data_IF_345462781815
#
_entry.id   IF_345462781815
#
_cell.length_a   1.000
_cell.length_b   1.000
_cell.length_c   1.000
_cell.angle_alpha   90.00
_cell.angle_beta   90.00
_cell.angle_gamma   90.00
#
_symmetry.space_group_name_H-M   'P 1'
#
loop_
_entity.id
_entity.type
_entity.pdbx_description
1 polymer ?
#
# COMPACT_ATOMS: atom_id res chain seq x y z
N UNK A 1 -11.36 1.61 4.15
CA UNK A 1 -10.01 1.32 3.33
C UNK A 1 -9.12 1.03 4.49
N UNK A 2 -8.18 0.48 4.46
CA UNK A 2 -6.36 0.41 5.05
C UNK A 2 -5.98 1.55 4.67
N UNK A 3 -5.06 1.74 5.56
CA UNK A 3 -3.75 2.60 5.24
C UNK A 3 -2.51 2.07 5.58
N UNK A 4 -1.97 1.29 3.95
CA UNK A 4 -0.23 1.12 4.09
C UNK A 4 0.56 2.31 3.65
N UNK A 5 1.94 1.78 4.26
CA UNK A 5 2.53 3.35 4.37
C UNK A 5 4.04 2.79 3.44
N UNK A 6 4.39 3.62 2.28
CA UNK A 6 5.14 3.02 1.27
C UNK A 6 6.35 3.71 1.44
N UNK A 7 7.20 2.94 2.48
CA UNK A 7 8.49 3.18 2.87
C UNK A 7 9.32 2.37 2.67
N UNK A 8 10.53 2.52 3.12
CA UNK A 8 11.54 1.60 4.04
C UNK A 8 12.32 2.35 5.23
N UNK A 9 11.92 3.56 5.25
CA UNK A 9 12.13 4.40 6.72
C UNK A 9 11.45 4.04 8.07
N UNK A 10 12.25 3.73 9.25
CA UNK A 10 11.59 2.76 10.07
C UNK A 10 11.42 3.69 11.12
N UNK A 11 11.56 5.07 11.04
CA UNK A 11 11.20 6.32 11.78
C UNK A 11 9.85 6.63 11.55
N UNK A 12 9.95 7.07 10.33
CA UNK A 12 8.49 6.89 9.63
C UNK A 12 7.69 6.26 9.74
N UNK A 13 7.82 4.94 9.70
CA UNK A 13 6.82 3.60 9.94
C UNK A 13 6.64 4.26 11.45
N UNK A 14 7.18 3.97 12.71
CA UNK A 14 7.09 4.12 13.82
C UNK A 14 6.30 5.44 14.34
N UNK A 15 6.50 6.45 13.83
CA UNK A 15 6.00 8.22 14.07
C UNK A 15 4.52 7.55 13.72
N UNK A 16 4.30 6.84 12.36
CA UNK A 16 2.75 7.14 11.97
C UNK A 16 1.55 5.92 13.01
N UNK A 17 2.61 4.59 13.44
CA UNK A 17 1.68 3.53 13.97
C UNK A 17 1.44 4.40 15.15
N UNK A 18 2.43 5.12 16.17
CA UNK A 18 1.60 5.74 17.33
C UNK A 18 0.88 6.32 17.03
N UNK A 19 0.50 6.99 16.06
CA UNK A 19 -1.15 7.46 15.85
C UNK A 19 -2.13 6.42 15.13
N UNK A 20 -1.81 5.33 14.89
CA UNK A 20 -2.71 4.45 14.69
C UNK A 20 -3.04 4.62 13.11
N UNK A 21 -1.98 5.09 12.36
CA UNK A 21 -2.56 5.32 11.30
C UNK A 21 -2.15 4.17 9.87
N UNK A 22 -1.38 3.22 10.83
CA UNK A 22 -0.41 2.35 9.83
C UNK A 22 -1.34 0.73 10.03
N UNK A 23 -1.61 0.49 8.93
CA UNK A 23 -2.52 -0.93 8.77
C UNK A 23 -1.91 -2.04 8.14
N UNK A 24 -0.74 -1.73 7.24
CA UNK A 24 0.57 -2.19 6.93
C UNK A 24 1.58 -1.54 5.82
N UNK A 25 2.63 -2.23 5.79
CA UNK A 25 3.67 -1.55 4.78
C UNK A 25 4.15 -2.10 3.07
N UNK A 26 3.61 -0.95 2.31
CA UNK A 26 4.88 -1.62 1.35
C UNK A 26 5.78 -1.46 0.84
N UNK A 27 6.91 -1.88 0.44
CA UNK A 27 8.31 -1.80 -0.09
C UNK A 27 8.46 -2.50 -1.28
N UNK A 28 9.76 -1.52 -1.97
CA UNK A 28 10.18 -2.16 -2.95
C UNK A 28 11.65 -1.91 -3.46
N UNK A 29 12.10 -2.17 -4.10
CA UNK A 29 13.99 -2.46 -4.48
C UNK A 29 14.40 -1.07 -4.69
N UNK A 30 13.44 0.16 -4.97
CA UNK A 30 13.77 1.49 -4.51
C UNK A 30 13.82 1.83 -3.71
N UNK A 31 13.18 1.69 -2.80
CA UNK A 31 12.73 2.14 -1.44
C UNK A 31 13.83 1.51 -0.42
N UNK A 32 14.03 0.08 -0.65
CA UNK A 32 15.33 -0.77 -0.09
C UNK A 32 16.66 -0.03 -0.56
N UNK A 33 16.80 0.24 -1.62
CA UNK A 33 17.96 1.07 -2.04
C UNK A 33 18.32 2.15 -1.84
N UNK A 34 17.07 3.16 -1.24
CA UNK A 34 17.30 4.55 -0.79
C UNK A 34 17.87 4.37 0.72
N UNK A 35 16.51 3.21 1.24
CA UNK A 35 17.41 2.88 2.75
C UNK A 35 18.99 2.51 3.40
N UNK A 36 19.73 1.89 2.15
CA UNK A 36 21.05 1.62 2.37
C UNK A 36 21.18 0.68 2.85
N UNK A 37 20.15 -0.09 3.30
CA UNK A 37 20.04 -1.22 4.20
C UNK A 37 19.74 -2.56 3.44
N UNK A 38 19.96 -3.61 4.44
CA UNK A 38 19.85 -5.13 3.85
C UNK A 38 18.16 -4.94 3.61
N UNK A 39 17.69 -6.05 2.43
CA UNK A 39 16.18 -5.80 1.91
C UNK A 39 15.69 -6.82 3.04
N UNK A 40 16.64 -8.15 3.43
CA UNK A 40 15.84 -8.95 4.94
C UNK A 40 15.79 -8.16 6.17
N UNK A 41 17.01 -7.84 6.48
CA UNK A 41 17.18 -6.79 8.08
C UNK A 41 16.00 -6.12 8.09
N UNK A 42 16.05 -5.02 7.06
CA UNK A 42 14.96 -3.97 7.01
C UNK A 42 13.15 -4.45 7.11
N UNK A 43 13.04 -5.85 6.30
CA UNK A 43 11.95 -6.31 6.33
C UNK A 43 11.90 -6.88 7.51
N UNK A 44 12.28 -7.64 8.62
CA UNK A 44 12.33 -8.32 9.49
C UNK A 44 11.62 -6.92 10.75
N UNK A 45 12.79 -6.13 10.40
CA UNK A 45 12.22 -4.82 11.66
C UNK A 45 11.03 -3.95 11.61
N UNK A 46 10.39 -4.05 9.97
CA UNK A 46 9.04 -3.57 9.76
C UNK A 46 8.04 -4.47 10.37
N UNK A 47 8.50 -5.67 10.18
CA UNK A 47 7.47 -6.90 10.60
C UNK A 47 7.14 -7.08 11.81
N UNK A 48 7.99 -6.15 13.12
CA UNK A 48 8.29 -6.21 14.46
C UNK A 48 7.54 -5.21 14.60
N UNK A 49 7.44 -3.96 13.80
CA UNK A 49 6.59 -2.74 14.35
C UNK A 49 5.18 -2.78 13.74
N UNK A 50 4.84 -3.70 12.60
CA UNK A 50 3.42 -3.37 12.11
C UNK A 50 3.25 -5.12 12.53
N UNK A 51 1.50 -4.72 13.01
CA UNK A 51 1.04 -6.29 13.21
C UNK A 51 0.01 -6.46 11.38
N UNK A 52 -0.08 -5.89 10.68
CA UNK A 52 -0.96 -5.90 9.48
C UNK A 52 0.82 -6.24 8.63
N UNK A 53 0.03 -6.53 7.51
CA UNK A 53 0.75 -6.96 6.10
C UNK A 53 1.77 -6.41 5.68
N UNK A 54 3.01 -6.52 5.43
CA UNK A 54 4.60 -5.91 4.77
C UNK A 54 4.53 -6.38 3.85
N UNK A 55 4.64 -5.97 2.65
CA UNK A 55 4.80 -6.35 1.11
C UNK A 55 6.45 -6.32 0.86
N UNK A 56 6.97 -7.80 0.86
CA UNK A 56 8.34 -7.47 0.80
C UNK A 56 7.99 -8.10 -1.32
N UNK A 57 9.33 -7.62 -1.97
CA UNK A 57 9.22 -7.69 -3.34
C UNK A 57 10.66 -8.55 -3.83
N UNK A 58 10.01 -9.90 -4.69
CA UNK A 58 11.10 -10.70 -5.14
C UNK A 58 12.13 -9.56 -6.20
N UNK A 59 13.33 -10.16 -6.12
CA UNK A 59 13.92 -9.14 -7.66
C UNK A 59 14.23 -10.71 -8.95
N UNK A 60 13.90 -11.66 -9.33
CA UNK A 60 13.84 -12.41 -9.62
C UNK A 60 12.87 -12.36 -10.77
N UNK A 61 12.84 -12.77 -12.24
CA UNK A 61 11.99 -12.24 -13.11
C UNK A 61 11.24 -13.77 -14.14
N UNK A 62 12.03 -14.89 -13.23
CA UNK A 62 11.66 -15.98 -13.86
C UNK A 62 10.33 -17.02 -12.99
N UNK A 63 9.83 -17.50 -12.72
CA UNK A 63 8.79 -18.00 -12.09
C UNK A 63 9.19 -18.90 -10.74
N UNK A 64 10.48 -20.03 -11.11
CA UNK A 64 10.63 -21.04 -10.68
C UNK A 64 11.74 -20.01 -9.33
N UNK A 65 12.75 -19.23 -9.79
CA UNK A 65 13.29 -18.49 -9.06
C UNK A 65 12.36 -17.29 -8.12
N UNK A 66 11.29 -16.47 -8.70
CA UNK A 66 10.15 -15.75 -8.05
C UNK A 66 9.66 -16.89 -6.81
N UNK A 67 9.31 -17.80 -6.77
CA UNK A 67 8.89 -18.92 -5.62
C UNK A 67 9.64 -19.22 -4.82
N UNK A 68 10.74 -19.46 -5.30
CA UNK A 68 12.08 -19.95 -4.12
C UNK A 68 12.05 -18.45 -3.19
N UNK A 69 12.47 -17.35 -4.24
CA UNK A 69 12.74 -15.79 -3.04
C UNK A 69 11.71 -15.98 -2.64
N UNK A 70 10.23 -15.88 -2.58
CA UNK A 70 8.65 -15.61 -2.06
C UNK A 70 9.07 -16.82 -0.84
N UNK A 71 9.14 -17.60 -0.99
CA UNK A 71 9.07 -18.83 0.26
C UNK A 71 10.25 -18.41 1.26
N UNK A 72 11.21 -17.56 0.68
CA UNK A 72 12.41 -17.31 1.58
C UNK A 72 11.91 -15.97 2.57
N UNK A 73 11.24 -15.00 1.68
CA UNK A 73 10.46 -13.77 2.13
C UNK A 73 9.49 -14.07 3.37
N UNK A 74 8.58 -14.86 2.99
CA UNK A 74 7.51 -15.91 3.96
C UNK A 74 7.98 -16.00 5.23
N UNK A 75 9.51 -16.66 4.98
CA UNK A 75 9.26 -17.07 6.34
C UNK A 75 10.00 -16.23 7.12
N UNK A 76 10.28 -14.98 7.03
CA UNK A 76 10.65 -13.41 7.93
C UNK A 76 9.70 -13.81 8.48
N UNK A 77 8.47 -13.13 8.55
CA UNK A 77 7.56 -13.41 9.43
C UNK A 77 5.92 -13.58 8.79
N UNK A 78 5.47 -14.24 10.12
CA UNK A 78 3.84 -14.26 9.53
C UNK A 78 2.78 -13.35 8.63
N UNK A 79 3.02 -11.98 9.18
CA UNK A 79 2.73 -11.12 8.05
C UNK A 79 3.01 -10.61 6.77
N UNK A 80 4.21 -11.62 5.94
CA UNK A 80 4.46 -11.25 4.74
C UNK A 80 3.64 -11.26 3.40
N UNK A 81 3.58 -10.05 2.96
CA UNK A 81 2.71 -10.11 1.87
C UNK A 81 4.52 -10.36 0.72
N UNK A 82 4.56 -11.55 -0.07
CA UNK A 82 5.36 -11.71 -1.31
C UNK A 82 4.83 -10.85 -2.19
N UNK A 83 5.85 -9.77 -2.66
CA UNK A 83 5.04 -8.92 -3.58
C UNK A 83 6.12 -9.62 -5.12
N UNK A 84 5.18 -10.10 -6.09
CA UNK A 84 5.21 -10.07 -7.72
C UNK A 84 5.40 -9.58 -8.46
N UNK A 85 5.84 -8.87 -9.58
CA UNK A 85 5.40 -8.65 -10.64
C UNK A 85 4.17 -9.17 -11.44
N UNK A 86 3.70 -8.44 -12.21
CA UNK A 86 2.33 -8.55 -13.11
C UNK A 86 2.86 -8.89 -14.55
N UNK A 87 3.43 -10.19 -14.45
CA UNK A 87 4.16 -10.97 -16.02
C UNK A 87 3.29 -12.45 -15.65
N UNK A 88 3.74 -13.10 -16.80
CA UNK A 88 3.14 -14.59 -16.93
C UNK A 88 3.90 -15.23 -15.92
N UNK A 89 5.63 -15.39 -15.73
CA UNK A 89 6.09 -15.59 -14.36
C UNK A 89 5.95 -14.95 -13.18
N UNK A 90 5.16 -14.07 -12.80
CA UNK A 90 4.42 -14.06 -11.77
C UNK A 90 3.30 -14.25 -11.52
N UNK A 91 2.16 -14.46 -12.55
CA UNK A 91 1.06 -14.89 -11.72
C UNK A 91 1.01 -16.33 -11.86
N UNK A 92 2.41 -16.99 -12.31
CA UNK A 92 2.57 -18.79 -11.68
C UNK A 92 3.56 -18.49 -10.87
N UNK A 93 3.96 -17.78 -10.28
CA UNK A 93 4.57 -17.91 -8.84
C UNK A 93 3.40 -17.10 -7.98
N UNK A 94 2.53 -16.35 -8.17
CA UNK A 94 1.04 -16.17 -7.51
C UNK A 94 0.49 -17.17 -6.97
N UNK A 95 0.17 -17.85 -8.06
CA UNK A 95 -0.85 -18.78 -7.99
C UNK A 95 0.00 -20.34 -7.12
N UNK A 96 1.17 -20.41 -7.21
CA UNK A 96 2.06 -21.18 -6.24
C UNK A 96 1.95 -21.16 -5.10
N UNK A 97 2.58 -19.75 -4.70
CA UNK A 97 2.70 -19.20 -3.64
C UNK A 97 1.02 -18.94 -2.63
N UNK A 98 0.27 -18.36 -3.35
CA UNK A 98 -1.28 -18.18 -2.83
C UNK A 98 -1.21 -19.73 -2.45
N UNK A 99 -1.22 -21.01 -3.41
CA UNK A 99 -2.08 -21.95 -2.92
C UNK A 99 -0.79 -22.92 -1.55
N UNK A 100 0.02 -22.44 -1.12
CA UNK A 100 0.70 -22.57 -0.44
C UNK A 100 0.21 -21.70 1.08
N UNK A 101 -0.64 -21.19 0.73
CA UNK A 101 -1.21 -20.27 2.05
C UNK A 101 -1.04 -18.99 1.84
N UNK A 102 0.40 -18.39 1.44
CA UNK A 102 1.52 -17.15 1.46
C UNK A 102 0.17 -16.13 1.00
N UNK A 103 0.30 -14.61 1.42
CA UNK A 103 -0.25 -13.54 0.99
C UNK A 103 0.41 -13.32 -0.27
N UNK A 104 0.15 -13.21 -1.58
CA UNK A 104 0.76 -12.44 -2.27
C UNK A 104 0.12 -10.95 -3.08
N UNK A 105 1.25 -10.27 -3.23
CA UNK A 105 1.14 -8.97 -3.70
C UNK A 105 1.41 -8.71 -5.64
N UNK A 106 0.13 -8.81 -6.61
CA UNK A 106 0.42 -8.92 -7.27
C UNK A 106 1.04 -7.59 -7.87
N UNK A 107 1.89 -6.87 -8.34
CA UNK A 107 2.22 -5.56 -8.58
C UNK A 107 2.43 -5.12 -9.85
N UNK A 108 2.88 -3.72 -10.40
CA UNK A 108 2.99 -2.93 -11.78
C UNK A 108 1.55 -3.42 -12.17
N UNK A 109 0.55 -3.35 -12.03
CA UNK A 109 -1.02 -3.27 -12.74
C UNK A 109 -0.89 -2.04 -12.97
N UNK A 110 -1.52 -1.95 -14.59
CA UNK A 110 -1.66 -1.16 -15.56
C UNK A 110 -2.93 -1.12 -16.21
N UNK A 111 -3.93 -2.19 -16.12
CA UNK A 111 -4.86 -2.19 -16.99
C UNK A 111 -5.85 -3.67 -15.54
N UNK A 112 -7.53 -3.09 -16.30
CA UNK A 112 -8.22 -3.78 -15.44
C UNK A 112 -8.22 -5.75 -15.49
N UNK A 113 -7.50 -5.79 -17.04
CA UNK A 113 -7.20 -7.08 -17.84
C UNK A 113 -6.09 -7.70 -16.88
N UNK A 114 -5.09 -6.68 -16.34
CA UNK A 114 -3.86 -7.54 -15.59
C UNK A 114 -4.49 -7.40 -13.90
N UNK A 115 -5.78 -7.10 -13.82
CA UNK A 115 -5.99 -7.28 -12.50
C UNK A 115 -6.79 -8.22 -12.25
N UNK A 116 -7.68 -8.63 -13.51
CA UNK A 116 -8.68 -10.04 -13.51
C UNK A 116 -7.89 -11.02 -13.69
N UNK A 117 -6.41 -11.21 -14.48
CA UNK A 117 -5.75 -12.13 -14.28
C UNK A 117 -4.94 -12.29 -12.52
N UNK A 118 -4.77 -11.46 -12.44
CA UNK A 118 -4.41 -11.49 -10.85
C UNK A 118 -5.40 -12.04 -9.60
N UNK A 119 -6.39 -11.56 -10.17
CA UNK A 119 -7.39 -12.62 -9.10
C UNK A 119 -7.80 -13.67 -9.23
N UNK A 120 -7.62 -14.17 -10.61
CA UNK A 120 -8.00 -15.83 -11.00
C UNK A 120 -6.51 -16.15 -10.48
N UNK A 121 -5.28 -15.59 -10.33
CA UNK A 121 -4.11 -16.61 -10.15
C UNK A 121 -4.36 -16.47 -8.49
N UNK A 122 -5.09 -15.67 -7.82
CA UNK A 122 -5.26 -16.09 -6.18
C UNK A 122 -4.89 -15.13 -5.53
N UNK A 123 -4.47 -13.73 -5.87
CA UNK A 123 -3.39 -12.62 -5.02
C UNK A 123 -4.54 -12.53 -4.20
N UNK A 124 -3.67 -11.88 -3.42
CA UNK A 124 -3.85 -11.43 -1.72
C UNK A 124 -4.56 -9.94 -2.24
N UNK A 125 -3.71 -9.27 -2.76
CA UNK A 125 -3.81 -7.87 -3.27
C UNK A 125 -3.23 -7.54 -4.64
N UNK A 126 -4.15 -6.47 -5.25
CA UNK A 126 -3.37 -6.19 -6.48
C UNK A 126 -2.96 -4.93 -6.57
N UNK A 127 -1.78 -4.24 -7.04
CA UNK A 127 -1.47 -2.94 -6.44
C UNK A 127 -1.36 -2.42 -7.92
N UNK A 128 -2.82 -1.51 -8.41
CA UNK A 128 -2.71 -0.68 -9.48
C UNK A 128 -2.07 0.43 -9.22
N UNK A 129 -1.44 1.18 -10.25
CA UNK A 129 -0.58 2.13 -10.03
C UNK A 129 -1.01 3.39 -11.09
N UNK A 130 -1.66 4.54 -10.04
CA UNK A 130 -2.30 5.32 -10.33
C UNK A 130 -1.31 6.62 -10.78
N UNK A 131 -0.36 6.87 -10.01
CA UNK A 131 0.40 7.87 -9.86
C UNK A 131 1.01 7.93 -11.24
N UNK A 132 1.90 6.78 -11.96
CA UNK A 132 2.18 6.51 -13.54
C UNK A 132 1.38 6.25 -14.33
N UNK A 133 -0.21 6.28 -13.82
CA UNK A 133 -0.48 6.37 -15.42
C UNK A 133 -0.70 7.91 -15.61
N UNK A 134 -1.49 8.62 -14.52
CA UNK A 134 -1.17 10.23 -14.68
C UNK A 134 0.41 10.53 -15.00
N UNK A 135 1.74 10.20 -15.17
CA UNK A 135 2.67 10.16 -15.89
C UNK A 135 2.28 10.65 -17.26
N UNK A 136 1.17 9.48 -17.75
CA UNK A 136 1.18 9.16 -19.31
C UNK A 136 0.28 9.29 -19.99
N UNK A 137 -0.81 10.33 -19.30
CA UNK A 137 -1.54 11.25 -19.20
C UNK A 137 -3.33 10.34 -19.44
N UNK A 138 -3.41 9.42 -18.88
CA UNK A 138 -3.79 8.20 -18.54
C UNK A 138 -4.73 8.39 -16.86
N UNK A 139 -6.15 8.83 -16.89
CA UNK A 139 -6.39 8.42 -15.25
C UNK A 139 -6.05 7.63 -14.73
N UNK A 140 -5.53 7.54 -13.74
CA UNK A 140 -4.93 6.52 -12.72
C UNK A 140 -6.36 5.94 -11.73
N UNK A 141 -6.94 7.29 -11.56
CA UNK A 141 -8.42 6.40 -10.56
C UNK A 141 -9.43 5.72 -11.88
N UNK A 142 -9.63 5.71 -12.76
CA UNK A 142 -10.43 5.44 -13.73
C UNK A 142 -9.99 3.70 -13.76
N UNK A 143 -8.94 2.85 -13.58
CA UNK A 143 -8.29 2.23 -13.46
C UNK A 143 -8.85 1.47 -12.05
N UNK A 144 -8.85 2.46 -10.91
CA UNK A 144 -9.54 1.59 -9.48
C UNK A 144 -10.89 1.34 -9.93
N UNK A 145 -11.22 2.31 -10.51
CA UNK A 145 -13.19 2.02 -10.78
C UNK A 145 -13.28 0.59 -11.34
N UNK A 146 -12.76 0.64 -12.41
CA UNK A 146 -12.90 -0.78 -13.61
C UNK A 146 -12.34 -1.58 -12.55
N UNK A 147 -11.47 -1.85 -11.96
CA UNK A 147 -11.18 -2.94 -11.35
C UNK A 147 -12.14 -3.46 -10.15
N UNK A 148 -12.29 -2.46 -9.51
CA UNK A 148 -13.74 -2.64 -8.64
C UNK A 148 -15.18 -3.12 -8.73
N UNK A 149 -15.25 -2.42 -10.03
CA UNK A 149 -16.45 -2.63 -10.53
C UNK A 149 -16.37 -4.53 -11.18
N UNK A 150 -15.14 -5.14 -11.92
CA UNK A 150 -15.18 -6.19 -12.45
C UNK A 150 -15.06 -7.05 -11.29
N UNK A 151 -14.46 -6.62 -10.10
CA UNK A 151 -14.13 -7.66 -8.63
C UNK A 151 -15.53 -7.69 -8.25
N UNK A 152 -16.32 -6.77 -7.96
CA UNK A 152 -17.96 -6.96 -7.52
C UNK A 152 -18.44 -7.38 -7.93
N UNK A 153 -18.66 -7.57 -9.58
CA UNK A 153 -19.44 -8.40 -10.76
C UNK A 153 -19.56 -9.72 -10.25
N UNK A 154 -17.96 -10.26 -10.18
CA UNK A 154 -17.49 -11.39 -10.10
C UNK A 154 -17.38 -12.18 -8.94
N UNK A 155 -17.57 -11.48 -7.92
CA UNK A 155 -17.24 -11.92 -6.40
C UNK A 155 -16.19 -12.51 -6.32
N UNK A 156 -14.47 -11.72 -6.66
CA UNK A 156 -13.09 -11.42 -6.26
C UNK A 156 -12.24 -11.53 -4.78
N UNK A 157 -12.34 -12.27 -4.18
CA UNK A 157 -11.68 -11.77 -2.70
C UNK A 157 -10.23 -11.13 -2.84
N UNK A 158 -9.65 -10.99 -3.69
CA UNK A 158 -8.78 -10.01 -3.78
C UNK A 158 -8.95 -8.53 -3.28
N UNK A 159 -8.13 -7.83 -2.91
CA UNK A 159 -8.04 -6.54 -2.40
C UNK A 159 -6.90 -5.46 -3.25
N UNK A 160 -7.72 -4.60 -3.80
CA UNK A 160 -7.13 -3.54 -4.26
C UNK A 160 -6.83 -2.88 -3.55
N UNK A 161 -5.53 -2.85 -3.97
CA UNK A 161 -4.69 -2.10 -2.89
C UNK A 161 -4.15 -1.33 -4.49
N UNK A 162 -4.79 0.44 -3.97
CA UNK A 162 -4.26 1.73 -4.82
C UNK A 162 -3.10 1.87 -4.78
N UNK A 163 -1.96 1.88 -5.37
CA UNK A 163 -0.57 2.15 -5.17
C UNK A 163 -0.17 3.29 -6.07
N UNK A 164 1.37 3.93 -5.89
CA UNK A 164 1.65 5.02 -6.83
C UNK A 164 0.91 6.12 -5.98
N UNK A 165 0.31 6.28 -4.89
CA UNK A 165 -0.49 7.54 -4.97
C UNK A 165 0.96 9.05 -4.19
N UNK A 166 0.42 9.63 -4.89
CA UNK A 166 0.89 11.39 -4.76
C UNK A 166 0.50 12.12 -4.38
N UNK A 167 -0.94 12.32 -4.01
CA UNK A 167 -1.78 12.88 -3.74
C UNK A 167 -2.76 13.06 -2.82
N UNK A 168 -2.98 14.15 -1.68
CA UNK A 168 -4.55 13.74 -1.17
C UNK A 168 -5.91 13.15 -1.88
N UNK A 169 -5.35 13.62 -2.72
CA UNK A 169 -6.75 13.36 -3.49
C UNK A 169 -6.43 12.35 -4.19
N UNK A 170 -5.91 11.75 -4.77
CA UNK A 170 -5.57 10.26 -4.82
C UNK A 170 -6.53 9.12 -3.92
N UNK A 171 -6.35 9.93 -2.66
CA UNK A 171 -6.79 9.02 -1.35
C UNK A 171 -7.63 9.04 -1.53
N UNK A 172 -8.71 9.94 -1.32
CA UNK A 172 -9.80 10.57 -1.20
C UNK A 172 -10.68 9.76 -2.11
N UNK A 173 -10.09 9.86 -3.67
CA UNK A 173 -10.77 9.40 -4.59
C UNK A 173 -10.96 7.49 -4.59
N UNK A 174 -9.33 7.43 -4.32
CA UNK A 174 -9.67 5.66 -4.02
C UNK A 174 -10.56 5.43 -3.12
N UNK A 175 -10.93 6.18 -2.14
CA UNK A 175 -12.09 5.43 -0.88
C UNK A 175 -13.20 5.63 -1.52
N UNK A 176 -13.69 6.54 -1.99
CA UNK A 176 -14.88 6.59 -2.69
C UNK A 176 -15.35 6.23 -3.65
N UNK A 177 -14.50 5.43 -4.34
CA UNK A 177 -14.74 4.32 -5.31
C UNK A 177 -14.48 2.48 -4.62
N UNK A 178 -13.84 3.13 -3.60
CA UNK A 178 -13.96 1.66 -2.76
C UNK A 178 -12.63 0.96 -2.70
N UNK A 179 -11.72 1.20 -3.07
CA UNK A 179 -10.24 0.58 -2.98
C UNK A 179 -10.30 0.27 -1.72
N UNK A 180 -9.90 -1.05 -1.23
CA UNK A 180 -9.56 -1.90 -0.03
C UNK A 180 -8.91 -1.15 1.02
N UNK A 181 -7.45 -1.22 0.28
CA UNK A 181 -6.25 -0.81 0.91
C UNK A 181 -5.69 0.73 0.01
N UNK A 182 -5.33 1.58 0.42
CA UNK A 182 -4.28 2.36 -0.16
C UNK A 182 -2.45 2.40 0.32
N UNK A 183 -1.31 2.62 -0.78
CA UNK A 183 -0.81 2.77 0.07
C UNK A 183 0.03 3.84 -0.19
N UNK A 184 0.26 4.84 0.63
CA UNK A 184 1.24 6.22 -0.12
C UNK A 184 2.12 6.30 1.07
N UNK A 185 3.61 7.24 0.51
CA UNK A 185 4.45 8.08 0.92
C UNK A 185 3.97 8.73 2.63
N UNK A 186 5.00 8.58 3.17
CA UNK A 186 4.55 8.95 4.66
C UNK A 186 3.79 10.58 4.92
N UNK A 187 4.72 11.54 3.71
CA UNK A 187 4.23 13.09 3.77
C UNK A 187 2.60 13.10 3.18
N UNK A 188 2.46 11.82 2.34
CA UNK A 188 1.15 12.36 1.67
C UNK A 188 -0.26 11.88 2.79
N UNK A 189 0.56 11.32 4.06
CA UNK A 189 -0.86 10.26 4.95
C UNK A 189 -0.79 11.65 5.94
N UNK A 190 0.65 12.29 6.26
CA UNK A 190 0.61 13.43 6.45
C UNK A 190 -0.20 14.45 6.57
N UNK A 191 -0.44 14.61 5.35
CA UNK A 191 -1.02 16.02 4.52
C UNK A 191 -2.62 15.97 4.72
N UNK A 192 -2.71 14.54 4.61
CA UNK A 192 -4.61 14.14 4.94
C UNK A 192 -4.83 14.77 6.19
N UNK A 193 -4.49 15.32 7.00
CA UNK A 193 -4.78 15.92 8.36
C UNK A 193 -4.54 17.71 8.06
N UNK A 194 -4.03 18.00 6.77
CA UNK A 194 -4.10 19.73 6.88
C UNK A 194 -4.98 20.37 5.65
N UNK A 195 -5.34 20.76 6.87
CA UNK A 195 -6.30 22.21 6.07
C UNK A 195 -6.37 23.32 6.56
N UNK A 196 -6.48 24.37 5.85
CA UNK A 196 -6.50 25.86 6.25
C UNK A 196 -7.86 26.05 7.42
N UNK A 197 -8.84 25.83 6.79
CA UNK A 197 -9.61 26.19 8.03
C UNK A 197 -9.39 25.37 9.24
N UNK A 198 -8.63 24.63 9.34
CA UNK A 198 -8.43 23.57 10.64
C UNK A 198 -7.66 24.69 11.72
N UNK A 199 -6.39 25.08 10.64
CA UNK A 199 -5.80 26.33 11.49
C UNK A 199 -6.56 27.16 11.85
N UNK A 200 -6.95 28.06 11.18
CA UNK A 200 -7.71 29.31 11.00
C UNK A 200 -8.54 28.88 12.13
N UNK A 201 -9.53 28.03 12.63
CA UNK A 201 -10.32 27.59 13.35
C UNK A 201 -9.90 27.58 15.05
N UNK A 202 -8.93 26.57 14.85
CA UNK A 202 -8.12 26.33 15.82
C UNK A 202 -7.62 28.13 16.31
N UNK A 203 -6.96 28.68 15.65
CA UNK A 203 -6.15 29.70 15.95
C UNK A 203 -7.69 31.03 17.02
N UNK A 204 -8.60 30.50 16.26
CA UNK A 204 -9.98 31.43 16.85
C UNK A 204 -10.42 30.96 17.86
N UNK A 205 -10.55 29.62 18.12
CA UNK A 205 -10.98 28.94 19.41
C UNK A 205 -9.65 29.05 20.58
N UNK A 206 -8.61 29.68 20.34
CA UNK A 206 -7.40 29.46 21.02
C UNK A 206 -7.48 31.06 21.59
N UNK A 207 -8.11 32.17 20.74
CA UNK A 207 -8.21 33.62 21.09
C UNK A 207 -9.60 33.86 22.04
N UNK A 208 -10.36 32.84 21.69
CA UNK A 208 -11.45 33.05 22.21
C UNK A 208 -11.78 32.53 23.94
N UNK A 209 -10.64 31.55 24.27
CA UNK A 209 -10.35 31.61 25.38
C UNK A 209 -9.68 31.91 26.63
N UNK A 210 -8.34 32.71 25.73
CA UNK A 210 -7.78 33.47 26.02
C UNK A 210 -8.38 34.67 26.74
N UNK A 211 -9.68 35.54 25.75
CA UNK A 211 -10.12 36.56 26.18
C UNK A 211 -11.03 35.82 27.19
N UNK A 212 -11.43 34.55 27.38
CA UNK A 212 -12.42 34.25 28.46
C UNK A 212 -11.81 34.30 29.66
N UNK A 213 -10.62 33.71 29.75
CA UNK A 213 -9.66 33.76 30.85
C UNK A 213 -10.07 31.99 31.59
N UNK A 214 -10.18 31.32 30.49
CA UNK A 214 -10.32 30.56 31.15
C UNK A 214 -9.44 29.07 30.58
N UNK A 215 -9.17 28.31 32.21
CA UNK A 215 -8.24 26.83 31.78
C UNK A 215 -8.83 25.36 32.32
N UNK A 216 -8.52 24.96 31.33
CA UNK A 216 -8.68 23.11 32.00
C UNK A 216 -8.18 22.48 33.24
N UNK A 217 -6.48 23.29 32.99
CA UNK A 217 -5.52 22.66 33.86
C UNK A 217 -4.84 23.89 34.02
#
# INVERSE_FOLDING_TARGET
MKFFVDTAEIDKIRELNEFGMVDGVTTNPSLIRKSGRDIIEVTQEICNIVSGPVSAEVTATEAEQMIAEGKKLAQIADNIAVKVPLTWDGLKACKTLSGLGHMVNVTLCFSANQALLAAKAGATFISPFIGRLDDVNIDGLDLISDIRLIYDNYGFDTQILAASIRTVNHVTQSALIGADVMTAPPSVIKSLASHPLTDKGLAAFLSDIKEAGQKII
#
